data_IF_462700557966
#
_entry.id   IF_462700557966
#
_cell.length_a   1.000
_cell.length_b   1.000
_cell.length_c   1.000
_cell.angle_alpha   90.00
_cell.angle_beta   90.00
_cell.angle_gamma   90.00
#
_symmetry.space_group_name_H-M   'P 1'
#
loop_
_entity.id
_entity.type
_entity.pdbx_description
1 polymer ?
#
# COMPACT_ATOMS: atom_id res chain seq x y z
N UNK A 1 1.10 54.01 17.08
CA UNK A 1 0.37 54.24 15.37
C UNK A 1 0.46 53.05 14.47
N UNK A 2 -1.10 52.55 14.64
CA UNK A 2 -1.35 51.35 14.07
C UNK A 2 -2.20 51.77 13.07
N UNK A 3 -2.52 51.46 11.32
CA UNK A 3 -3.47 52.29 10.69
C UNK A 3 -4.36 50.76 10.50
N UNK A 4 -5.47 51.42 10.65
CA UNK A 4 -6.70 50.86 10.75
C UNK A 4 -7.13 50.31 9.08
N UNK A 5 -6.70 49.30 8.52
CA UNK A 5 -7.20 49.11 7.31
C UNK A 5 -8.97 49.45 7.04
N UNK A 6 -9.08 49.80 6.05
CA UNK A 6 -10.80 50.08 5.85
C UNK A 6 -11.01 49.06 4.66
N UNK A 7 -11.15 47.61 4.81
CA UNK A 7 -11.21 46.94 3.39
C UNK A 7 -12.07 45.67 3.35
N UNK A 8 -12.19 44.96 4.37
CA UNK A 8 -13.23 43.94 5.04
C UNK A 8 -14.52 44.13 5.74
N UNK A 9 -15.31 44.67 4.84
CA UNK A 9 -17.02 43.96 5.03
C UNK A 9 -16.94 42.89 5.59
N UNK A 10 -17.57 42.30 6.49
CA UNK A 10 -17.40 40.68 7.03
C UNK A 10 -18.89 40.37 5.81
N UNK A 11 -18.95 39.51 5.06
CA UNK A 11 -20.01 38.91 4.79
C UNK A 11 -21.60 39.26 5.56
N UNK A 12 -21.13 39.03 6.59
CA UNK A 12 -22.36 39.13 8.23
C UNK A 12 -22.92 40.47 7.58
N UNK A 13 -21.65 41.13 7.53
CA UNK A 13 -22.24 42.82 7.76
C UNK A 13 -22.93 43.36 6.72
N UNK A 14 -22.67 42.54 5.84
CA UNK A 14 -23.31 43.14 4.44
C UNK A 14 -25.12 42.34 4.04
N UNK A 15 -24.71 40.89 5.08
CA UNK A 15 -25.84 40.08 4.89
C UNK A 15 -26.91 41.10 6.07
N UNK A 16 -26.65 41.74 6.61
CA UNK A 16 -27.49 42.18 7.79
C UNK A 16 -27.99 43.40 7.41
N UNK A 17 -27.16 44.14 6.35
CA UNK A 17 -27.37 45.67 5.52
C UNK A 17 -28.88 45.08 5.13
N UNK A 18 -28.69 44.49 4.48
CA UNK A 18 -29.62 43.75 3.45
C UNK A 18 -30.50 43.07 3.68
N UNK A 19 -31.08 42.22 5.23
CA UNK A 19 -32.35 41.82 5.43
C UNK A 19 -32.99 43.36 6.49
N UNK A 20 -31.93 44.14 6.93
CA UNK A 20 -32.88 45.27 7.54
C UNK A 20 -33.30 46.15 6.84
N UNK A 21 -33.17 46.47 4.89
CA UNK A 21 -33.73 46.53 3.66
C UNK A 21 -34.56 45.78 3.61
N UNK A 22 -34.83 44.90 3.43
CA UNK A 22 -35.86 44.20 3.50
C UNK A 22 -36.91 44.20 4.49
N UNK A 23 -36.48 44.01 5.28
CA UNK A 23 -37.54 44.15 6.30
C UNK A 23 -37.78 46.22 6.82
N UNK A 24 -37.66 46.47 6.55
CA UNK A 24 -37.85 47.96 6.58
C UNK A 24 -39.24 48.10 5.36
N UNK A 25 -39.13 47.65 4.13
CA UNK A 25 -39.92 47.39 3.26
C UNK A 25 -41.17 46.93 3.58
N UNK A 26 -41.27 45.85 4.50
CA UNK A 26 -42.58 45.02 4.96
C UNK A 26 -42.98 45.68 6.06
N UNK A 27 -42.47 46.89 6.49
CA UNK A 27 -43.76 47.44 7.50
C UNK A 27 -44.27 48.76 6.61
N UNK A 28 -44.41 48.89 5.66
CA UNK A 28 -45.35 50.02 5.28
C UNK A 28 -45.37 51.47 5.78
N UNK A 29 -43.91 51.91 6.23
CA UNK A 29 -43.85 52.99 6.96
C UNK A 29 -43.34 54.02 5.37
N UNK A 30 -44.41 54.72 5.52
CA UNK A 30 -43.84 55.92 4.51
C UNK A 30 -42.55 56.61 4.55
N UNK A 31 -41.33 56.47 4.07
CA UNK A 31 -40.12 57.10 4.10
C UNK A 31 -40.43 58.39 2.94
N UNK A 32 -40.05 59.52 3.65
CA UNK A 32 -39.86 60.67 3.15
C UNK A 32 -39.19 60.65 1.97
N UNK A 33 -38.88 61.00 0.82
CA UNK A 33 -38.62 61.18 -0.05
C UNK A 33 -36.94 62.04 -0.16
N UNK A 34 -36.09 60.65 0.11
CA UNK A 34 -35.16 60.74 -0.52
C UNK A 34 -34.76 60.62 -2.01
N UNK A 35 -33.78 61.60 -2.87
CA UNK A 35 -33.38 61.33 -4.39
C UNK A 35 -33.12 59.92 -4.55
N UNK A 36 -34.05 59.25 -4.75
CA UNK A 36 -34.10 57.51 -4.51
C UNK A 36 -34.46 56.63 -5.95
N UNK A 37 -33.60 57.18 -7.08
CA UNK A 37 -33.60 56.49 -8.46
C UNK A 37 -32.63 56.01 -8.62
N UNK A 38 -31.59 56.92 -8.70
CA UNK A 38 -29.96 56.54 -8.96
C UNK A 38 -29.56 55.67 -8.07
N UNK A 39 -29.75 55.96 -6.25
CA UNK A 39 -28.69 54.90 -5.20
C UNK A 39 -29.17 53.38 -5.31
N UNK A 40 -30.60 53.13 -5.44
CA UNK A 40 -30.89 51.82 -5.83
C UNK A 40 -30.69 50.89 -6.86
N UNK A 41 -30.25 51.48 -8.28
CA UNK A 41 -29.85 50.79 -9.79
C UNK A 41 -28.22 50.33 -8.95
N UNK A 42 -27.33 51.61 -8.72
CA UNK A 42 -26.02 50.95 -8.36
C UNK A 42 -25.98 50.00 -7.09
N UNK A 43 -27.31 50.14 -5.98
CA UNK A 43 -26.61 49.24 -5.14
C UNK A 43 -27.13 47.79 -5.70
N UNK A 44 -27.91 47.45 -6.69
CA UNK A 44 -28.53 46.77 -7.30
C UNK A 44 -27.70 46.08 -8.19
N UNK A 45 -26.84 46.78 -8.55
CA UNK A 45 -25.68 46.21 -10.02
C UNK A 45 -24.25 45.78 -9.43
N UNK A 46 -23.98 46.26 -7.83
CA UNK A 46 -22.87 46.05 -6.66
C UNK A 46 -23.33 44.71 -6.40
N UNK A 47 -24.74 44.30 -5.95
CA UNK A 47 -24.89 42.90 -5.51
C UNK A 47 -24.94 42.08 -6.21
N UNK A 48 -25.51 42.25 -7.62
CA UNK A 48 -25.85 41.20 -8.50
C UNK A 48 -24.19 40.62 -9.05
N UNK A 49 -23.47 41.86 -9.38
CA UNK A 49 -22.04 41.52 -10.10
C UNK A 49 -21.19 40.59 -8.79
N UNK A 50 -21.13 40.89 -6.89
CA UNK A 50 -20.71 40.23 -6.63
C UNK A 50 -21.58 38.93 -6.00
N UNK A 51 -22.75 38.42 -6.25
CA UNK A 51 -22.98 37.50 -6.27
C UNK A 51 -23.02 36.60 -7.26
N UNK A 52 -22.64 37.52 -8.90
CA UNK A 52 -21.93 36.41 -10.05
C UNK A 52 -20.85 35.97 -10.04
N UNK A 53 -19.63 37.13 -9.36
CA UNK A 53 -18.30 36.38 -8.87
C UNK A 53 -18.26 35.75 -8.24
N UNK A 54 -18.97 35.55 -6.96
CA UNK A 54 -19.06 34.26 -6.27
C UNK A 54 -19.42 32.60 -6.92
N UNK A 55 -20.62 32.87 -7.62
CA UNK A 55 -21.05 31.64 -8.34
C UNK A 55 -19.73 31.67 -9.03
N UNK A 56 -19.11 32.16 -9.85
CA UNK A 56 -18.18 31.85 -10.94
C UNK A 56 -17.02 31.42 -10.52
N UNK A 57 -16.72 31.94 -9.36
CA UNK A 57 -15.38 31.94 -8.36
C UNK A 57 -16.02 30.73 -7.51
N UNK A 58 -16.97 30.20 -7.11
CA UNK A 58 -17.18 28.86 -7.01
C UNK A 58 -16.96 27.91 -7.13
N UNK A 59 -17.73 28.61 -8.88
CA UNK A 59 -17.66 27.18 -9.52
C UNK A 59 -16.19 26.94 -10.21
N UNK A 60 -15.40 27.69 -10.15
CA UNK A 60 -14.03 27.62 -10.90
C UNK A 60 -12.85 27.02 -9.93
N UNK A 61 -12.97 27.11 -8.58
CA UNK A 61 -12.41 26.33 -7.43
C UNK A 61 -12.92 25.16 -7.57
N UNK A 62 -14.54 24.60 -7.76
CA UNK A 62 -15.06 23.73 -7.50
C UNK A 62 -13.98 22.96 -8.74
N UNK A 63 -13.96 23.24 -9.97
CA UNK A 63 -13.30 22.58 -11.46
C UNK A 63 -12.24 22.55 -11.01
N UNK A 64 -11.45 23.52 -10.24
CA UNK A 64 -10.08 23.03 -9.57
C UNK A 64 -9.76 21.83 -9.15
N UNK A 65 -10.49 21.71 -8.13
CA UNK A 65 -10.25 20.88 -7.17
C UNK A 65 -10.47 19.54 -7.77
N UNK A 66 -11.26 19.39 -8.80
CA UNK A 66 -11.76 18.07 -9.47
C UNK A 66 -10.85 17.47 -10.35
N UNK A 67 -9.69 18.92 -10.91
CA UNK A 67 -8.57 18.46 -11.58
C UNK A 67 -8.16 18.41 -10.97
N UNK A 68 -7.67 18.36 -9.63
CA UNK A 68 -6.54 18.20 -8.93
C UNK A 68 -6.59 16.50 -8.09
N UNK A 69 -8.11 16.44 -8.11
CA UNK A 69 -8.31 14.70 -7.38
C UNK A 69 -8.36 13.62 -8.33
N UNK A 70 -8.72 14.24 -9.74
CA UNK A 70 -8.01 13.83 -11.05
C UNK A 70 -6.77 13.31 -11.57
N UNK A 71 -6.08 14.23 -10.95
CA UNK A 71 -4.61 14.62 -11.41
C UNK A 71 -3.93 13.65 -10.28
N UNK A 72 -4.29 13.51 -9.17
CA UNK A 72 -4.47 12.36 -8.42
C UNK A 72 -3.74 10.94 -8.20
N UNK A 73 -5.16 11.13 -8.79
CA UNK A 73 -5.98 9.33 -9.33
C UNK A 73 -5.35 9.07 -10.20
N UNK A 74 -4.89 9.90 -11.39
CA UNK A 74 -4.26 9.69 -12.40
C UNK A 74 -2.68 8.85 -11.85
N UNK A 75 -1.85 10.19 -11.19
CA UNK A 75 -0.59 9.70 -10.86
C UNK A 75 -0.57 8.38 -9.60
N UNK A 76 -1.39 8.39 -9.15
CA UNK A 76 -2.02 6.83 -8.26
C UNK A 76 -1.66 5.97 -9.26
N UNK A 77 -2.40 5.94 -10.65
CA UNK A 77 -2.79 4.88 -11.08
C UNK A 77 -1.19 4.38 -11.73
N UNK A 78 -0.61 5.52 -12.37
CA UNK A 78 0.49 5.07 -13.11
C UNK A 78 1.40 4.91 -12.25
N UNK A 79 1.86 4.74 -11.23
CA UNK A 79 2.27 4.35 -9.80
C UNK A 79 2.34 2.77 -9.63
N UNK A 80 0.61 2.32 -9.84
CA UNK A 80 0.14 1.14 -9.11
C UNK A 80 0.54 -0.06 -10.91
N UNK A 81 0.59 0.75 -11.79
CA UNK A 81 0.76 -0.21 -12.91
C UNK A 81 2.15 -1.07 -12.69
N UNK A 82 3.20 -0.12 -11.95
CA UNK A 82 4.36 -0.65 -11.88
C UNK A 82 4.70 -1.84 -10.68
N UNK A 83 3.35 -1.67 -9.97
CA UNK A 83 3.59 -2.72 -8.77
C UNK A 83 2.44 -3.81 -9.07
N UNK A 84 2.00 -3.94 -10.39
CA UNK A 84 0.77 -5.27 -10.96
C UNK A 84 2.10 -6.16 -11.15
N UNK A 85 1.72 -7.54 -11.20
CA UNK A 85 3.03 -8.31 -11.42
C UNK A 85 2.85 -8.54 -12.83
N UNK A 86 4.02 -8.77 -13.79
CA UNK A 86 3.84 -9.14 -15.06
C UNK A 86 3.26 -10.41 -15.32
N UNK A 87 2.81 -10.45 -16.53
CA UNK A 87 2.68 -11.88 -17.07
C UNK A 87 3.91 -13.17 -16.88
N UNK A 88 5.04 -12.32 -17.04
CA UNK A 88 6.25 -13.29 -16.56
C UNK A 88 6.23 -14.07 -15.34
N UNK A 89 6.00 -13.04 -14.19
CA UNK A 89 6.01 -12.82 -12.94
C UNK A 89 5.10 -14.17 -12.46
N UNK A 90 3.80 -13.67 -13.18
CA UNK A 90 2.33 -14.88 -12.96
C UNK A 90 2.35 -16.05 -13.34
N UNK A 91 3.26 -16.42 -14.48
CA UNK A 91 3.99 -17.66 -14.72
C UNK A 91 4.89 -18.45 -14.08
N UNK A 92 5.89 -17.38 -13.31
CA UNK A 92 6.85 -17.99 -12.67
C UNK A 92 5.86 -18.55 -11.19
N UNK A 93 5.17 -17.77 -10.49
CA UNK A 93 4.31 -18.12 -9.49
C UNK A 93 3.67 -19.25 -9.91
N UNK A 94 2.87 -19.65 -11.14
CA UNK A 94 2.34 -20.84 -11.42
C UNK A 94 3.00 -21.89 -10.98
N UNK A 95 4.23 -22.03 -11.85
CA UNK A 95 5.14 -22.69 -11.70
C UNK A 95 5.48 -23.66 -10.75
N UNK A 96 6.57 -22.21 -9.65
CA UNK A 96 6.28 -22.04 -8.47
C UNK A 96 4.94 -23.24 -7.32
N UNK A 97 3.89 -22.50 -7.57
CA UNK A 97 3.14 -23.70 -6.95
C UNK A 97 2.82 -24.98 -7.46
N UNK A 98 3.26 -25.17 -8.72
CA UNK A 98 3.05 -26.68 -9.20
C UNK A 98 4.34 -27.38 -9.26
N UNK A 99 5.27 -26.97 -8.60
CA UNK A 99 7.14 -27.24 -8.09
C UNK A 99 6.14 -27.69 -6.59
N UNK A 100 5.78 -26.71 -5.68
CA UNK A 100 5.34 -27.37 -4.20
C UNK A 100 4.19 -28.54 -4.35
N UNK A 101 2.91 -28.35 -5.45
CA UNK A 101 1.79 -29.22 -5.59
C UNK A 101 3.10 -30.95 -5.91
N UNK A 102 4.00 -30.49 -6.74
CA UNK A 102 4.55 -32.05 -7.69
C UNK A 102 5.93 -32.82 -6.06
N UNK A 103 5.88 -32.00 -5.38
CA UNK A 103 6.55 -31.82 -4.28
C UNK A 103 6.38 -33.43 -3.71
N UNK A 104 7.13 -34.44 -3.95
CA UNK A 104 6.13 -35.95 -2.50
C UNK A 104 6.90 -35.74 -0.78
N UNK A 105 6.17 -35.21 -0.06
CA UNK A 105 6.48 -35.23 0.99
C UNK A 105 5.43 -33.10 1.44
N UNK A 106 6.24 -32.95 2.90
CA UNK A 106 5.77 -31.81 3.20
C UNK A 106 6.50 -30.94 3.17
N UNK A 107 6.10 -29.51 2.72
CA UNK A 107 6.73 -28.39 2.68
C UNK A 107 6.51 -27.37 3.56
N UNK A 108 7.81 -26.40 3.64
CA UNK A 108 7.98 -25.72 4.71
C UNK A 108 8.03 -24.46 4.40
N UNK A 109 6.84 -23.36 4.38
CA UNK A 109 7.44 -22.00 3.51
C UNK A 109 6.65 -21.04 5.08
N UNK A 110 7.34 -20.87 5.60
CA UNK A 110 7.09 -20.16 6.88
C UNK A 110 6.95 -18.38 6.56
N UNK A 111 7.47 -17.75 5.62
CA UNK A 111 7.09 -16.64 5.57
C UNK A 111 5.29 -16.50 4.66
N UNK A 112 5.52 -17.39 3.76
CA UNK A 112 4.40 -17.94 3.02
C UNK A 112 3.24 -18.50 3.16
N UNK A 113 2.60 -18.95 4.42
CA UNK A 113 2.19 -19.67 4.74
C UNK A 113 0.65 -20.05 4.07
N UNK A 114 0.13 -19.31 3.02
CA UNK A 114 -0.79 -19.50 1.91
C UNK A 114 -0.36 -20.05 0.97
N UNK A 115 1.17 -20.62 0.61
CA UNK A 115 1.69 -20.63 -1.06
C UNK A 115 1.14 -22.39 -0.58
N UNK A 116 1.51 -23.34 0.90
CA UNK A 116 1.38 -24.37 0.87
C UNK A 116 -0.31 -24.52 0.71
N UNK A 117 -0.81 -23.87 0.97
CA UNK A 117 -2.67 -23.99 0.59
C UNK A 117 -3.18 -24.20 -0.34
N UNK A 118 -2.38 -23.30 -1.40
CA UNK A 118 -2.69 -23.34 -2.38
C UNK A 118 -2.33 -24.33 -3.53
N UNK A 119 -1.26 -24.80 -2.84
CA UNK A 119 -0.72 -25.91 -3.85
C UNK A 119 -1.26 -27.17 -2.99
N UNK A 120 -2.31 -27.42 -2.03
CA UNK A 120 -2.75 -28.53 -1.51
C UNK A 120 -2.12 -29.05 -0.46
N UNK A 121 -0.91 -28.12 -0.16
CA UNK A 121 0.03 -29.12 1.20
C UNK A 121 -0.86 -28.39 2.39
N UNK A 122 -0.20 -28.97 3.43
CA UNK A 122 -0.02 -28.73 5.21
C UNK A 122 0.30 -27.18 5.37
N UNK A 123 -0.28 -26.52 6.14
CA UNK A 123 0.30 -25.67 6.55
C UNK A 123 1.17 -25.63 7.97
N UNK A 124 2.25 -24.92 8.01
CA UNK A 124 2.82 -24.62 9.47
C UNK A 124 3.23 -23.72 9.72
N UNK A 125 3.93 -23.27 11.33
CA UNK A 125 3.63 -21.88 11.64
C UNK A 125 4.68 -20.65 11.28
N UNK A 126 3.93 -19.62 10.92
CA UNK A 126 4.19 -18.43 10.51
C UNK A 126 5.38 -17.75 11.05
N UNK A 127 6.74 -17.40 10.22
CA UNK A 127 7.91 -16.65 10.60
C UNK A 127 7.29 -15.41 12.29
N UNK A 128 6.43 -14.70 11.33
CA UNK A 128 5.95 -13.86 12.49
C UNK A 128 5.37 -14.68 14.20
N UNK A 129 4.57 -15.37 13.67
CA UNK A 129 3.91 -16.27 14.77
C UNK A 129 5.08 -16.86 15.85
N UNK A 130 6.04 -17.58 14.86
CA UNK A 130 7.18 -18.13 15.84
C UNK A 130 8.27 -17.01 16.48
N UNK A 131 8.28 -15.45 16.03
CA UNK A 131 8.89 -14.51 16.13
C UNK A 131 8.28 -13.46 17.53
N UNK A 132 7.27 -13.99 17.43
CA UNK A 132 6.12 -13.47 18.58
C UNK A 132 6.20 -14.18 19.87
N UNK A 133 6.39 -15.76 19.64
CA UNK A 133 6.72 -16.85 20.75
C UNK A 133 8.55 -16.13 21.39
N UNK A 134 9.53 -15.64 20.28
CA UNK A 134 10.43 -16.13 20.80
C UNK A 134 11.27 -15.00 21.49
N UNK A 135 10.34 -13.37 21.08
CA UNK A 135 10.09 -12.36 21.36
C UNK A 135 9.85 -12.82 23.30
N UNK A 136 9.10 -13.13 24.09
CA UNK A 136 9.04 -13.75 25.27
C UNK A 136 10.24 -13.78 26.15
N UNK A 137 10.43 -13.37 26.68
CA UNK A 137 11.32 -13.55 27.87
C UNK A 137 11.26 -15.43 29.05
N UNK A 138 10.15 -15.67 28.86
CA UNK A 138 9.63 -17.01 29.55
C UNK A 138 9.96 -17.78 28.54
N UNK A 139 11.59 -18.12 29.10
CA UNK A 139 12.18 -19.85 28.74
C UNK A 139 11.61 -21.23 28.71
N UNK A 140 10.58 -20.77 29.34
CA UNK A 140 9.87 -22.35 29.88
C UNK A 140 8.99 -22.18 28.43
N UNK A 141 8.57 -21.12 27.93
CA UNK A 141 7.67 -21.43 26.20
C UNK A 141 8.71 -21.64 25.61
N UNK A 142 9.72 -20.88 25.23
CA UNK A 142 10.68 -20.65 23.82
C UNK A 142 11.04 -21.60 23.29
N UNK A 143 11.85 -22.06 24.91
CA UNK A 143 12.63 -23.28 24.54
C UNK A 143 12.24 -24.32 24.30
N UNK A 144 11.27 -25.23 24.26
CA UNK A 144 10.40 -25.96 24.29
C UNK A 144 10.33 -25.95 22.55
N UNK A 145 9.56 -24.73 22.45
CA UNK A 145 9.18 -24.68 20.97
C UNK A 145 10.62 -24.62 19.78
N UNK A 146 11.66 -23.60 20.21
CA UNK A 146 12.94 -23.77 19.34
C UNK A 146 13.46 -25.11 19.22
N UNK A 147 13.63 -26.28 20.32
CA UNK A 147 14.08 -27.51 20.59
C UNK A 147 13.27 -28.47 19.12
N UNK A 148 11.64 -27.79 19.38
CA UNK A 148 10.62 -29.14 18.58
C UNK A 148 11.12 -28.20 16.99
N UNK A 149 10.95 -27.05 16.48
CA UNK A 149 11.63 -26.89 15.10
C UNK A 149 13.19 -27.09 15.14
N UNK A 150 13.96 -27.15 16.00
CA UNK A 150 14.94 -27.57 15.29
C UNK A 150 14.99 -29.56 15.54
N UNK A 151 14.45 -29.68 16.12
CA UNK A 151 14.48 -31.20 15.71
C UNK A 151 13.68 -31.47 14.93
N UNK A 152 12.62 -31.13 14.05
CA UNK A 152 11.88 -31.14 12.78
C UNK A 152 13.01 -30.94 11.63
N UNK A 153 13.40 -30.08 12.02
CA UNK A 153 14.81 -29.51 10.32
C UNK A 153 16.25 -30.13 10.34
N UNK A 154 15.94 -30.88 11.67
CA UNK A 154 17.72 -32.20 11.95
C UNK A 154 16.68 -33.45 11.59
N UNK A 155 15.57 -33.59 11.98
CA UNK A 155 14.99 -34.36 11.75
C UNK A 155 14.29 -34.85 9.86
N UNK A 156 14.93 -33.94 9.25
CA UNK A 156 14.39 -33.83 7.66
C UNK A 156 12.87 -33.98 7.17
N UNK A 157 12.00 -33.25 8.51
CA UNK A 157 10.61 -33.64 8.52
C UNK A 157 10.14 -33.37 6.92
N UNK A 158 10.59 -32.08 6.56
CA UNK A 158 10.20 -31.30 5.67
C UNK A 158 10.95 -31.65 4.51
N UNK A 159 10.20 -32.21 3.11
CA UNK A 159 11.09 -32.44 1.65
C UNK A 159 11.69 -30.98 1.53
N UNK A 160 10.63 -29.68 1.62
CA UNK A 160 11.38 -28.29 1.08
C UNK A 160 11.19 -27.27 1.81
N UNK A 161 12.34 -26.75 2.12
CA UNK A 161 12.08 -25.36 2.81
C UNK A 161 12.48 -24.42 2.26
N UNK A 162 11.40 -23.49 2.11
CA UNK A 162 11.34 -22.40 1.31
C UNK A 162 11.81 -21.24 2.15
N UNK A 163 12.73 -20.46 1.77
CA UNK A 163 12.81 -19.23 2.67
C UNK A 163 12.93 -17.89 1.68
N UNK A 164 12.35 -17.08 2.29
CA UNK A 164 12.33 -15.32 1.51
C UNK A 164 13.42 -14.41 2.31
N UNK A 165 13.68 -14.81 3.57
CA UNK A 165 14.60 -14.15 4.13
C UNK A 165 15.24 -14.85 5.37
N UNK A 166 16.65 -13.69 6.38
CA UNK A 166 17.42 -14.38 7.02
C UNK A 166 16.49 -14.65 8.02
N UNK A 167 15.16 -14.65 8.26
CA UNK A 167 15.13 -14.25 9.82
C UNK A 167 15.28 -15.56 10.61
N UNK A 168 15.30 -16.65 10.12
CA UNK A 168 15.22 -18.13 10.59
C UNK A 168 16.93 -18.01 11.17
N UNK A 169 17.74 -17.42 10.85
CA UNK A 169 18.98 -16.98 11.26
C UNK A 169 19.37 -18.18 13.17
N UNK A 170 18.78 -17.92 13.32
CA UNK A 170 19.22 -19.16 14.82
C UNK A 170 18.81 -20.49 13.89
N UNK A 171 18.18 -20.81 13.35
CA UNK A 171 18.09 -22.32 12.78
C UNK A 171 18.85 -22.32 11.45
N UNK A 172 19.29 -21.57 10.65
CA UNK A 172 20.20 -21.50 9.67
C UNK A 172 21.57 -22.39 9.51
N UNK A 173 22.23 -22.64 10.18
CA UNK A 173 23.21 -23.68 10.93
C UNK A 173 22.41 -25.20 11.14
N UNK A 174 21.09 -25.30 11.24
CA UNK A 174 20.90 -26.49 11.19
C UNK A 174 20.33 -26.65 9.61
N UNK A 175 19.66 -25.89 9.51
CA UNK A 175 19.23 -26.03 7.85
C UNK A 175 20.60 -25.97 6.84
N UNK A 176 21.25 -25.29 7.08
CA UNK A 176 22.56 -25.76 6.07
C UNK A 176 23.71 -27.05 6.20
N UNK A 177 23.35 -27.48 7.55
CA UNK A 177 23.66 -28.71 7.87
C UNK A 177 23.11 -29.84 7.20
N UNK A 178 21.81 -30.04 7.04
CA UNK A 178 20.77 -30.71 7.29
C UNK A 178 20.24 -31.09 5.19
N UNK A 179 19.90 -29.76 5.17
CA UNK A 179 19.56 -29.00 3.64
C UNK A 179 20.58 -29.01 2.80
N UNK A 180 20.24 -29.43 1.38
CA UNK A 180 21.74 -28.52 0.78
C UNK A 180 20.27 -27.48 -0.34
N UNK A 181 20.99 -26.09 -0.73
CA UNK A 181 20.48 -25.55 -1.33
C UNK A 181 20.45 -25.52 -2.80
N UNK A 182 19.34 -25.66 -2.95
CA UNK A 182 18.25 -25.33 -4.66
C UNK A 182 18.64 -23.79 -5.66
N UNK A 183 19.29 -23.01 -4.39
CA UNK A 183 19.34 -21.95 -5.25
C UNK A 183 17.89 -21.15 -5.47
N UNK A 184 17.87 -20.21 -6.18
CA UNK A 184 16.37 -19.13 -6.23
C UNK A 184 15.56 -19.49 -6.75
N UNK A 185 14.45 -19.46 -6.36
CA UNK A 185 13.10 -19.94 -6.37
C UNK A 185 12.55 -18.97 -8.28
N UNK A 186 12.94 -17.87 -8.05
CA UNK A 186 12.60 -16.93 -8.61
C UNK A 186 14.23 -16.13 -9.46
N UNK A 187 14.37 -16.23 -10.57
CA UNK A 187 15.60 -15.85 -11.38
C UNK A 187 15.50 -14.60 -11.13
N UNK A 188 14.85 -13.45 -10.46
CA UNK A 188 14.42 -12.00 -10.86
C UNK A 188 14.37 -11.36 -9.42
N UNK A 189 14.03 -12.09 -8.09
CA UNK A 189 13.97 -12.07 -6.45
C UNK A 189 15.06 -12.77 -5.91
N UNK A 190 15.89 -12.69 -5.09
CA UNK A 190 16.46 -13.69 -4.08
C UNK A 190 15.98 -14.33 -3.03
N UNK A 191 15.13 -15.60 -3.59
CA UNK A 191 14.32 -16.50 -2.76
C UNK A 191 14.78 -17.81 -2.80
N UNK A 192 15.75 -18.23 -1.55
CA UNK A 192 16.41 -19.68 -1.98
C UNK A 192 15.61 -20.73 -1.34
N UNK A 193 15.11 -21.78 -2.16
CA UNK A 193 14.78 -23.05 -2.19
C UNK A 193 15.71 -23.71 -1.59
N UNK A 194 15.54 -24.68 -0.65
CA UNK A 194 16.76 -25.59 0.02
C UNK A 194 15.63 -27.26 0.26
N UNK A 195 16.76 -27.71 -0.55
CA UNK A 195 16.27 -29.64 -0.88
C UNK A 195 16.85 -30.58 0.47
N UNK A 196 16.83 -31.77 0.77
CA UNK A 196 17.45 -32.43 1.52
C UNK A 196 18.68 -32.67 1.08
N UNK A 197 19.86 -32.77 1.62
CA UNK A 197 21.08 -33.37 1.31
C UNK A 197 20.75 -34.83 0.93
N UNK A 198 20.79 -35.16 -0.48
CA UNK A 198 20.76 -36.47 -0.82
C UNK A 198 22.40 -37.09 -0.78
N UNK A 199 22.80 -38.31 -0.26
CA UNK A 199 24.40 -38.59 -0.98
C UNK A 199 24.53 -39.03 -1.89
N UNK A 200 25.51 -39.25 -2.52
CA UNK A 200 25.80 -38.86 -4.15
C UNK A 200 25.46 -39.95 -4.94
N UNK A 201 24.39 -39.88 -5.78
CA UNK A 201 23.64 -40.23 -6.61
C UNK A 201 23.83 -39.39 -8.24
N UNK A 202 25.25 -39.23 -8.71
CA UNK A 202 25.11 -38.44 -10.26
C UNK A 202 23.84 -39.17 -10.78
N UNK A 203 23.10 -38.15 -11.50
CA UNK A 203 22.53 -38.14 -12.58
C UNK A 203 21.67 -37.07 -12.53
N UNK A 204 21.95 -35.75 -13.34
CA UNK A 204 21.63 -35.03 -14.44
C UNK A 204 20.58 -33.67 -14.24
N UNK A 205 20.65 -32.77 -13.84
CA UNK A 205 20.08 -31.17 -14.48
C UNK A 205 20.78 -30.52 -14.55
N UNK A 206 21.11 -30.35 -15.50
CA UNK A 206 22.04 -29.64 -16.52
C UNK A 206 21.33 -28.21 -16.31
N UNK A 207 21.95 -27.24 -15.93
CA UNK A 207 21.71 -25.87 -16.23
C UNK A 207 22.43 -25.31 -16.78
N UNK A 208 22.13 -24.80 -18.47
CA UNK A 208 23.30 -24.28 -19.21
C UNK A 208 23.78 -23.02 -18.86
N UNK A 209 24.62 -21.91 -18.29
CA UNK A 209 24.67 -20.90 -18.18
C UNK A 209 24.37 -20.38 -19.06
N UNK A 210 23.93 -19.51 -19.84
CA UNK A 210 23.85 -18.27 -20.29
C UNK A 210 24.70 -16.95 -19.88
N UNK A 211 26.39 -17.16 -19.53
CA UNK A 211 27.21 -16.05 -19.51
C UNK A 211 26.27 -14.77 -20.31
N UNK A 212 26.46 -13.30 -19.75
CA UNK A 212 25.81 -12.36 -20.60
C UNK A 212 27.08 -11.20 -19.68
N UNK A 213 27.63 -11.04 -20.61
CA UNK A 213 29.12 -9.99 -20.06
C UNK A 213 28.36 -8.83 -20.56
N UNK A 214 27.83 -7.89 -19.36
CA UNK A 214 27.82 -6.31 -19.36
C UNK A 214 28.95 -5.60 -19.03
N UNK A 215 29.87 -5.49 -20.67
CA UNK A 215 30.81 -4.38 -20.92
C UNK A 215 30.14 -2.92 -20.22
N UNK A 216 30.92 -2.65 -19.44
CA UNK A 216 30.57 -0.78 -19.30
C UNK A 216 31.49 -0.08 -20.14
N UNK A 217 30.82 0.45 -20.31
CA UNK A 217 31.26 1.82 -21.31
C UNK A 217 30.84 3.29 -20.58
#
# INVERSE_FOLDING_TARGET
>A
MNESHPGNLSVRALCMQIARALRARSTGRTLQSVPGDAVAEETLFNVLSTALTYVLVGGAISYVLLLACIGQFLALYCGLRTQLPTRADAQAGDAFLQLLRDTEGEVFVPWHGYLPVLAGKNTYAHSCAIGDVFSDEDTRITGPLQDKIAEAIRGRRFEVVVLDTQWLFTFMGDIERHYEDQGLVFNNVVCSGLSPARGPDRSTCTCSESKESVHKS
#
